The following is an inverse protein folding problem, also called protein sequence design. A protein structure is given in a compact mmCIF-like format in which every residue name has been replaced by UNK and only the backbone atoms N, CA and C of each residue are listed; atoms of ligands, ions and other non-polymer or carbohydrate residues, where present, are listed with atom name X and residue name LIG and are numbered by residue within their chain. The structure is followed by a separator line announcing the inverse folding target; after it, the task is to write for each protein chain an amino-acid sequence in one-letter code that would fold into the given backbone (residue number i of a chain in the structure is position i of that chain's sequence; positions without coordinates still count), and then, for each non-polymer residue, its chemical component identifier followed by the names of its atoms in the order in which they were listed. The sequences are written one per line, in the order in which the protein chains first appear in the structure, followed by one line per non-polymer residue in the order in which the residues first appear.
data_IF_744536317348
#
_entry.id   IF_744536317348
#
_cell.length_a   1.000
_cell.length_b   1.000
_cell.length_c   1.000
_cell.angle_alpha   90.00
_cell.angle_beta   90.00
_cell.angle_gamma   90.00
#
_symmetry.space_group_name_H-M   'P 1'
#
loop_
_entity.id
_entity.type
_entity.pdbx_description
1 polymer ?
#
# COMPACT_ATOMS: atom_id res chain seq x y z
N UNK A 1 19.91 -7.68 -24.56
CA UNK A 1 21.10 -7.03 -25.94
C UNK A 1 22.53 -7.94 -25.98
N UNK A 2 23.14 -8.87 -25.43
CA UNK A 2 24.03 -9.43 -25.78
C UNK A 2 23.55 -10.68 -26.18
N UNK A 3 22.84 -10.97 -26.00
CA UNK A 3 21.82 -12.87 -26.16
C UNK A 3 21.08 -12.54 -27.29
N UNK A 4 21.04 -11.70 -27.80
CA UNK A 4 20.47 -11.33 -29.22
C UNK A 4 21.30 -11.26 -30.13
N UNK A 5 22.51 -10.24 -29.93
CA UNK A 5 23.51 -10.32 -30.82
C UNK A 5 24.01 -11.72 -30.91
N UNK A 6 24.64 -12.58 -29.87
CA UNK A 6 25.00 -13.63 -29.95
C UNK A 6 24.09 -14.68 -30.63
N UNK A 7 22.77 -14.50 -30.70
CA UNK A 7 22.06 -15.34 -31.46
C UNK A 7 21.75 -15.40 -33.00
N UNK A 8 22.07 -13.80 -33.18
CA UNK A 8 22.62 -13.62 -34.09
C UNK A 8 23.75 -13.97 -35.48
N UNK A 9 24.89 -13.77 -34.45
CA UNK A 9 26.43 -14.15 -34.41
C UNK A 9 26.27 -15.76 -34.99
N UNK A 10 25.98 -16.68 -33.77
CA UNK A 10 25.65 -18.10 -33.83
C UNK A 10 25.20 -18.80 -35.02
N UNK A 11 23.96 -18.16 -35.52
CA UNK A 11 23.08 -18.53 -37.04
C UNK A 11 24.26 -18.03 -38.26
N UNK A 12 25.03 -16.76 -38.21
CA UNK A 12 25.90 -16.21 -39.25
C UNK A 12 26.66 -17.91 -39.53
N UNK A 13 27.86 -17.91 -38.13
CA UNK A 13 28.63 -18.67 -38.40
C UNK A 13 28.54 -20.29 -38.64
N UNK A 14 26.79 -20.44 -38.25
CA UNK A 14 26.56 -21.98 -38.68
C UNK A 14 26.12 -22.10 -39.50
N UNK A 15 26.17 -20.86 -40.49
CA UNK A 15 26.49 -20.77 -42.10
C UNK A 15 27.11 -20.90 -42.59
N UNK A 16 27.95 -20.62 -42.50
CA UNK A 16 29.13 -20.34 -43.02
C UNK A 16 30.36 -21.73 -42.84
N UNK A 17 29.69 -22.70 -41.24
CA UNK A 17 30.62 -24.06 -41.23
C UNK A 17 30.11 -24.87 -41.97
N UNK A 18 31.72 -25.26 -42.72
CA UNK A 18 31.54 -26.63 -43.77
C UNK A 18 31.44 -28.15 -42.84
N UNK A 19 31.25 -27.90 -41.95
CA UNK A 19 30.87 -29.12 -40.94
C UNK A 19 29.70 -29.37 -40.53
N UNK A 20 28.71 -30.18 -41.67
CA UNK A 20 27.73 -29.87 -41.53
C UNK A 20 26.97 -30.17 -40.14
N UNK A 21 26.95 -30.99 -39.06
CA UNK A 21 26.73 -31.14 -37.43
C UNK A 21 27.40 -29.97 -36.84
N UNK A 22 28.57 -29.06 -36.97
CA UNK A 22 28.82 -28.16 -36.31
C UNK A 22 27.69 -27.23 -36.78
N UNK A 23 27.70 -26.92 -38.05
CA UNK A 23 26.94 -26.03 -38.50
C UNK A 23 25.31 -25.94 -37.85
N UNK A 24 24.55 -27.46 -38.27
CA UNK A 24 23.02 -27.29 -37.68
C UNK A 24 23.20 -26.68 -36.31
N UNK A 25 24.28 -27.60 -35.53
CA UNK A 25 24.20 -27.02 -33.74
C UNK A 25 24.16 -25.62 -33.75
N UNK A 26 24.97 -24.55 -34.24
CA UNK A 26 25.48 -23.30 -34.20
C UNK A 26 24.35 -22.83 -34.07
N UNK A 27 23.35 -23.10 -35.72
CA UNK A 27 22.05 -22.16 -36.21
C UNK A 27 20.78 -22.96 -34.98
N UNK A 28 21.13 -23.97 -34.31
CA UNK A 28 19.68 -24.30 -33.39
C UNK A 28 19.70 -23.77 -32.09
N UNK A 29 21.35 -23.53 -31.57
CA UNK A 29 21.24 -22.25 -30.14
C UNK A 29 21.05 -21.29 -30.78
N UNK A 30 21.80 -20.51 -32.52
CA UNK A 30 21.83 -19.21 -32.15
C UNK A 30 19.85 -18.88 -32.56
N UNK A 31 18.60 -19.59 -32.46
CA UNK A 31 17.42 -19.98 -33.07
C UNK A 31 17.08 -19.82 -31.51
N UNK A 32 17.62 -20.84 -30.50
CA UNK A 32 17.66 -20.84 -29.12
C UNK A 32 17.71 -19.33 -28.19
N UNK A 33 18.67 -18.66 -28.29
CA UNK A 33 19.29 -17.63 -27.84
C UNK A 33 18.66 -16.33 -28.30
N UNK A 34 17.86 -16.21 -29.97
CA UNK A 34 17.24 -15.48 -30.12
C UNK A 34 15.48 -15.60 -29.48
N UNK A 35 15.20 -16.77 -29.42
CA UNK A 35 14.01 -17.14 -28.82
C UNK A 35 13.71 -16.66 -27.51
N UNK A 36 14.86 -17.08 -26.80
CA UNK A 36 14.98 -16.02 -25.35
C UNK A 36 15.08 -14.65 -25.39
N UNK A 37 15.86 -14.08 -26.25
CA UNK A 37 15.92 -13.09 -26.01
C UNK A 37 14.87 -11.75 -26.01
N UNK A 38 14.10 -12.55 -27.36
CA UNK A 38 12.61 -11.84 -27.45
C UNK A 38 11.10 -12.20 -25.76
N UNK A 39 11.49 -13.53 -25.78
CA UNK A 39 10.64 -13.69 -24.41
C UNK A 39 10.80 -12.97 -23.32
N UNK A 40 12.17 -12.44 -22.71
CA UNK A 40 12.39 -11.64 -21.91
C UNK A 40 12.08 -9.93 -22.34
N UNK A 41 12.27 -9.85 -23.53
CA UNK A 41 12.08 -8.26 -23.82
C UNK A 41 10.67 -8.12 -23.72
N UNK A 42 9.67 -8.98 -24.07
CA UNK A 42 8.23 -9.12 -24.33
C UNK A 42 7.90 -8.74 -22.74
N UNK A 43 8.77 -9.29 -21.66
CA UNK A 43 7.97 -9.46 -20.40
C UNK A 43 8.79 -8.31 -19.86
N UNK A 44 9.53 -7.29 -20.27
CA UNK A 44 10.30 -6.02 -19.77
C UNK A 44 9.01 -4.93 -19.20
N UNK A 45 8.43 -4.80 -20.25
CA UNK A 45 7.25 -3.59 -20.48
C UNK A 45 6.21 -4.06 -19.32
N UNK A 46 5.31 -5.30 -19.83
CA UNK A 46 4.74 -5.68 -18.44
C UNK A 46 4.97 -5.53 -17.31
N UNK A 47 5.70 -6.05 -16.50
CA UNK A 47 7.01 -5.90 -15.19
C UNK A 47 6.90 -4.57 -15.12
N UNK A 48 7.61 -3.60 -15.70
CA UNK A 48 7.53 -2.16 -15.48
C UNK A 48 6.13 -1.49 -15.47
N UNK A 49 5.43 -1.73 -15.66
CA UNK A 49 3.70 -1.40 -15.92
C UNK A 49 3.12 -1.96 -14.15
N UNK A 50 3.51 -3.21 -13.92
CA UNK A 50 3.10 -4.02 -13.03
C UNK A 50 3.69 -3.63 -11.41
N UNK A 51 5.11 -2.96 -11.71
CA UNK A 51 5.92 -2.07 -10.37
C UNK A 51 5.78 -0.87 -11.00
N UNK A 52 5.59 -0.03 -11.47
CA UNK A 52 4.69 1.26 -11.65
C UNK A 52 3.47 1.74 -10.70
N UNK A 53 2.14 0.39 -10.89
CA UNK A 53 1.36 0.14 -10.51
C UNK A 53 0.86 0.21 -9.26
N UNK A 54 1.93 -0.90 -8.54
CA UNK A 54 2.33 -1.28 -7.44
C UNK A 54 2.54 -0.23 -6.49
N UNK A 55 3.30 0.60 -6.49
CA UNK A 55 4.61 1.73 -6.52
C UNK A 55 3.03 2.62 -6.00
N UNK A 56 2.19 2.79 -7.16
CA UNK A 56 1.08 3.91 -7.04
C UNK A 56 0.01 3.42 -5.93
N UNK A 57 -0.08 2.25 -5.95
CA UNK A 57 -0.99 1.38 -4.94
C UNK A 57 -0.70 1.61 -3.48
N UNK A 58 0.67 1.31 -3.38
CA UNK A 58 1.85 1.44 -2.16
C UNK A 58 1.42 2.97 -1.55
N UNK A 59 2.17 3.82 -2.37
CA UNK A 59 2.22 4.84 -1.87
C UNK A 59 1.06 5.82 -1.67
N UNK A 60 -0.13 5.73 -2.40
CA UNK A 60 -1.52 6.20 -2.07
C UNK A 60 -2.64 5.75 -1.29
N UNK A 61 -2.88 4.08 -1.95
CA UNK A 61 -4.09 3.71 -1.15
C UNK A 61 -3.58 3.00 0.00
N UNK A 62 -2.06 2.43 0.30
CA UNK A 62 -2.08 2.10 1.48
C UNK A 62 -1.83 2.67 2.47
N UNK A 63 -0.61 4.04 1.69
CA UNK A 63 -0.80 5.21 2.86
C UNK A 63 -1.75 6.13 3.38
N UNK A 64 -2.98 6.24 2.67
CA UNK A 64 -4.19 6.91 2.96
C UNK A 64 -4.83 5.82 3.79
N UNK A 65 -4.97 4.42 3.33
CA UNK A 65 -5.65 3.57 4.62
C UNK A 65 -4.86 3.89 6.04
N UNK A 66 -3.47 3.95 6.16
CA UNK A 66 -2.67 4.08 7.43
C UNK A 66 -2.66 5.27 8.08
N UNK A 67 -3.41 6.30 7.50
CA UNK A 67 -3.79 7.76 8.02
C UNK A 67 -4.81 7.86 8.46
N UNK A 68 -5.71 6.92 7.64
CA UNK A 68 -7.36 7.08 8.52
C UNK A 68 -7.37 6.33 9.42
N UNK A 69 -6.19 4.82 9.71
CA UNK A 69 -6.42 4.33 10.92
C UNK A 69 -5.35 4.84 11.99
N UNK A 70 -4.78 5.52 11.70
CA UNK A 70 -3.94 6.86 12.85
C UNK A 70 -4.85 7.66 13.46
N UNK A 71 -5.87 8.19 12.28
CA UNK A 71 -7.27 9.20 12.74
C UNK A 71 -7.95 8.71 14.29
N UNK A 72 -8.18 7.57 13.67
CA UNK A 72 -9.44 6.85 14.30
C UNK A 72 -8.12 6.52 16.03
N UNK A 73 -7.93 5.96 16.00
CA UNK A 73 -6.49 5.56 17.22
C UNK A 73 -6.55 6.61 18.07
N UNK A 74 -6.05 7.95 17.50
CA UNK A 74 -6.07 9.05 17.90
C UNK A 74 -7.09 9.68 18.58
N UNK A 75 -8.29 9.85 17.76
CA UNK A 75 -10.02 9.96 18.27
C UNK A 75 -10.34 9.31 19.62
N UNK A 76 -9.99 7.73 19.36
CA UNK A 76 -10.18 6.97 20.53
C UNK A 76 -9.51 7.28 21.74
N UNK A 77 -8.30 7.33 21.72
CA UNK A 77 -7.18 7.92 22.69
C UNK A 77 -8.21 9.57 23.28
N UNK A 78 -8.70 10.19 22.40
CA UNK A 78 -9.08 10.97 23.15
C UNK A 78 -10.70 11.00 23.74
N UNK A 79 -11.05 10.66 23.30
CA UNK A 79 -12.53 10.13 23.48
C UNK A 79 -12.83 9.29 24.77
N UNK A 80 -11.45 8.13 25.16
CA UNK A 80 -11.82 7.69 26.62
C UNK A 80 -10.12 8.38 27.61
N UNK A 81 -9.74 9.44 27.22
CA UNK A 81 -9.45 10.58 27.79
C UNK A 81 -10.54 11.28 28.36
N UNK A 82 -11.34 12.13 27.32
CA UNK A 82 -12.54 12.70 28.46
C UNK A 82 -13.72 11.79 29.14
N UNK A 83 -13.54 10.54 28.89
CA UNK A 83 -14.74 9.54 29.78
C UNK A 83 -13.64 10.00 30.62
N UNK A 84 -12.61 9.28 31.55
CA UNK A 84 -11.51 9.42 32.46
C UNK A 84 -11.38 10.71 33.19
N UNK A 85 -11.65 11.59 32.51
CA UNK A 85 -12.00 13.18 32.97
C UNK A 85 -13.38 13.08 33.39
N UNK A 86 -14.21 13.11 32.56
CA UNK A 86 -15.53 13.30 33.06
C UNK A 86 -15.62 12.33 34.51
N UNK A 87 -15.24 11.12 34.66
CA UNK A 87 -15.76 9.93 35.29
C UNK A 87 -14.85 10.47 36.82
N UNK A 88 -13.39 11.43 36.76
CA UNK A 88 -13.15 11.93 38.18
C UNK A 88 -13.91 13.18 38.34
N UNK A 89 -14.02 13.75 37.31
CA UNK A 89 -14.86 15.50 37.92
C UNK A 89 -16.51 15.54 38.54
N UNK A 90 -16.62 13.80 38.24
CA UNK A 90 -18.11 13.56 38.67
C UNK A 90 -17.69 13.12 40.11
N UNK A 91 -16.71 12.13 40.72
CA UNK A 91 -16.64 11.53 41.56
C UNK A 91 -15.63 12.95 42.43
N UNK A 92 -15.51 13.72 42.09
CA UNK A 92 -15.22 14.97 42.42
C UNK A 92 -16.19 15.94 42.81
N UNK A 93 -17.35 15.79 42.71
CA UNK A 93 -18.49 16.73 42.71
C UNK A 93 -18.98 17.02 43.74
N UNK A 94 -19.09 18.03 44.15
CA UNK A 94 -19.91 19.03 45.21
C UNK A 94 -20.86 19.95 44.95
N UNK A 95 -22.31 19.04 44.56
CA UNK A 95 -23.60 19.95 44.26
C UNK A 95 -23.57 21.28 44.21
N UNK A 96 -23.16 21.66 45.90
CA UNK A 96 -23.31 23.29 46.26
C UNK A 96 -22.10 24.04 45.70
N UNK A 97 -21.32 23.70 44.57
CA UNK A 97 -20.06 24.11 44.48
C UNK A 97 -20.33 24.65 43.04
N UNK A 98 -21.00 25.82 42.17
CA UNK A 98 -21.21 25.93 41.21
C UNK A 98 -20.16 26.25 40.34
N UNK A 99 -18.91 26.22 40.90
CA UNK A 99 -17.70 25.91 39.68
C UNK A 99 -17.66 24.60 39.17
N UNK A 100 -17.57 23.18 39.84
CA UNK A 100 -17.85 21.86 39.72
C UNK A 100 -18.77 22.27 39.08
N UNK A 101 -19.87 22.31 39.03
CA UNK A 101 -20.61 21.89 37.80
C UNK A 101 -20.35 22.36 36.42
N UNK A 102 -20.09 23.83 36.37
CA UNK A 102 -19.07 24.08 35.26
C UNK A 102 -18.13 23.02 33.98
N UNK A 103 -17.41 22.72 35.08
CA UNK A 103 -16.31 21.46 35.09
C UNK A 103 -16.86 20.38 34.46
N UNK A 104 -17.99 19.80 35.11
CA UNK A 104 -18.82 18.82 34.71
C UNK A 104 -19.23 18.60 33.61
N UNK A 105 -19.85 19.63 33.21
CA UNK A 105 -20.47 20.12 31.81
C UNK A 105 -19.61 20.52 30.98
N UNK A 106 -17.96 20.87 30.68
CA UNK A 106 -17.49 21.15 30.11
C UNK A 106 -16.51 19.96 29.86
N UNK A 107 -16.67 18.61 30.43
CA UNK A 107 -16.23 17.37 30.67
C UNK A 107 -17.29 16.60 29.69
N UNK A 108 -18.54 16.90 30.33
CA UNK A 108 -19.67 16.04 28.93
C UNK A 108 -19.85 16.65 27.91
N UNK A 109 -19.64 17.99 27.42
CA UNK A 109 -19.18 18.65 26.14
C UNK A 109 -18.24 17.70 25.55
N UNK A 110 -17.07 17.57 25.75
CA UNK A 110 -15.69 16.87 25.28
C UNK A 110 -15.94 15.62 25.23
N UNK A 111 -16.96 14.77 26.11
CA UNK A 111 -17.09 13.57 25.86
C UNK A 111 -18.02 13.27 24.36
N UNK A 112 -19.20 14.36 24.46
CA UNK A 112 -19.76 14.00 23.36
C UNK A 112 -19.48 14.82 22.27
N UNK A 113 -18.23 15.57 21.97
CA UNK A 113 -17.43 16.02 20.78
C UNK A 113 -16.42 15.00 20.44
N UNK A 114 -15.94 14.29 21.07
CA UNK A 114 -14.93 13.27 20.83
C UNK A 114 -15.50 11.92 20.39
N UNK A 115 -16.74 11.85 20.88
CA UNK A 115 -17.30 10.36 20.58
C UNK A 115 -17.66 10.67 18.76
N UNK A 116 -18.68 12.25 18.51
CA UNK A 116 -19.29 12.19 17.56
C UNK A 116 -17.57 11.93 16.66
N UNK A 117 -16.39 12.22 16.97
CA UNK A 117 -15.22 12.47 15.97
C UNK A 117 -14.94 11.17 15.95
N UNK A 118 -14.98 10.04 16.89
CA UNK A 118 -14.56 8.90 16.80
C UNK A 118 -15.65 7.82 15.80
N UNK A 119 -16.96 8.56 15.90
CA UNK A 119 -17.97 7.45 15.21
C UNK A 119 -18.04 7.97 14.04
N UNK A 120 -17.85 9.06 13.65
CA UNK A 120 -17.49 9.83 12.12
C UNK A 120 -16.30 8.83 11.02
N UNK A 121 -15.19 8.85 12.26
CA UNK A 121 -14.26 8.15 11.51
C UNK A 121 -13.80 6.75 11.51
N UNK A 122 -14.38 5.95 12.23
CA UNK A 122 -15.13 4.87 12.40
C UNK A 122 -15.95 4.50 11.00
N UNK A 123 -16.84 4.99 10.50
CA UNK A 123 -17.59 4.96 9.24
C UNK A 123 -16.73 5.32 7.97
N UNK A 124 -15.82 6.01 7.71
CA UNK A 124 -14.86 6.28 6.88
C UNK A 124 -13.56 5.69 6.84
N UNK A 125 -13.36 4.76 7.99
CA UNK A 125 -12.69 3.77 7.93
C UNK A 125 -13.24 2.06 7.29
N UNK A 126 -14.39 1.80 7.63
CA UNK A 126 -15.16 1.15 6.88
C UNK A 126 -15.40 1.16 5.59
N UNK A 127 -15.65 2.36 5.34
CA UNK A 127 -16.10 2.72 3.82
C UNK A 127 -14.69 2.44 2.86
N UNK A 128 -13.49 3.02 3.67
CA UNK A 128 -12.25 2.53 2.67
C UNK A 128 -11.73 1.47 2.62
N UNK A 129 -12.16 0.35 3.35
CA UNK A 129 -11.02 -0.68 3.80
C UNK A 129 -12.33 -1.77 2.72
N UNK A 130 -13.77 -1.37 2.57
CA UNK A 130 -14.91 -1.96 2.01
C UNK A 130 -14.92 -1.77 0.26
N UNK A 131 -14.65 -0.18 0.16
CA UNK A 131 -14.44 -0.08 -1.43
C UNK A 131 -12.83 -0.08 -2.29
N UNK A 132 -12.14 -0.55 -1.30
CA UNK A 132 -10.69 -1.32 -1.82
C UNK A 132 -10.81 -3.15 -2.28
N UNK A 133 -11.71 -3.40 -2.25
CA UNK A 133 -12.10 -4.86 -2.91
C UNK A 133 -13.36 -4.72 -4.13
#
# INVERSE_FOLDING_TARGET
LCENELGRYMKNQGKADKREETGRMMIALGRALLFSSHQRAAVRGPLLRFYQELQVFNDRAIFDCSQTVEAVERARLEYRGSLLWMKKTSEELDPDTDRQLEKFREAQSAVRINKDKLDKLKVDTLQKVVFTR
#
